data_IF_726573957468
#
_entry.id   IF_726573957468
#
_cell.length_a   1.000
_cell.length_b   1.000
_cell.length_c   1.000
_cell.angle_alpha   90.00
_cell.angle_beta   90.00
_cell.angle_gamma   90.00
#
_symmetry.space_group_name_H-M   'P 1'
#
loop_
_entity.id
_entity.type
_entity.pdbx_description
1 polymer ?
#
# COMPACT_ATOMS: atom_id res chain seq x y z
N UNK A 1 -6.34 -13.83 12.77
CA UNK A 1 -5.65 -12.70 13.29
C UNK A 1 -5.56 -12.26 11.57
N UNK A 2 -6.11 -11.11 11.53
CA UNK A 2 -6.96 -10.62 10.66
C UNK A 2 -5.58 -10.28 9.25
N UNK A 3 -6.47 -10.13 7.94
CA UNK A 3 -5.62 -9.52 6.83
C UNK A 3 -6.24 -8.76 6.32
N UNK A 4 -5.32 -7.60 5.58
CA UNK A 4 -6.06 -6.68 4.85
C UNK A 4 -4.75 -6.80 3.50
N UNK A 5 -5.69 -6.79 2.70
CA UNK A 5 -4.69 -6.93 1.28
C UNK A 5 -5.70 -5.70 0.56
N UNK A 6 -4.43 -4.98 0.55
CA UNK A 6 -5.12 -3.59 -0.55
C UNK A 6 -5.07 -3.73 -1.60
N UNK A 7 -6.17 -3.07 -2.65
CA UNK A 7 -5.94 -2.57 -3.62
C UNK A 7 -5.52 -1.39 -4.31
N UNK A 8 -5.15 -0.97 -5.71
CA UNK A 8 -4.40 0.16 -5.55
C UNK A 8 -5.34 1.40 -5.22
N UNK A 9 -6.23 1.65 -5.61
CA UNK A 9 -7.31 2.38 -5.26
C UNK A 9 -7.54 3.38 -3.79
N UNK A 10 -7.61 2.02 -2.80
CA UNK A 10 -7.25 2.57 -1.59
C UNK A 10 -6.25 3.18 -0.54
N UNK A 11 -4.78 2.57 -1.46
CA UNK A 11 -3.65 3.34 -1.23
C UNK A 11 -3.64 4.74 -2.10
N UNK A 12 -3.99 4.77 -3.32
CA UNK A 12 -3.91 6.17 -3.76
C UNK A 12 -4.72 7.13 -3.15
N UNK A 13 -6.18 7.10 -2.61
CA UNK A 13 -6.97 7.62 -2.06
C UNK A 13 -6.57 8.26 -0.37
N UNK A 14 -5.46 7.29 -0.08
CA UNK A 14 -5.14 7.37 1.29
C UNK A 14 -5.94 7.00 2.31
N UNK A 15 -6.85 6.38 1.96
CA UNK A 15 -7.64 5.98 3.15
C UNK A 15 -7.22 4.83 4.00
N UNK A 16 -6.98 3.78 3.89
CA UNK A 16 -6.29 2.84 4.23
C UNK A 16 -4.82 3.60 5.10
N UNK A 17 -4.32 4.58 4.88
CA UNK A 17 -3.53 5.28 5.83
C UNK A 17 -3.82 5.82 6.67
N UNK A 18 -5.50 6.57 6.63
CA UNK A 18 -6.42 7.46 7.59
C UNK A 18 -7.17 6.54 8.58
N UNK A 19 -7.37 4.99 7.96
CA UNK A 19 -7.99 4.46 9.32
C UNK A 19 -6.90 4.21 9.81
N UNK A 20 -5.80 3.51 9.52
CA UNK A 20 -4.13 3.17 10.52
C UNK A 20 -4.36 4.23 11.47
N UNK A 21 -3.84 5.86 10.70
CA UNK A 21 -3.88 6.48 12.23
C UNK A 21 -4.32 6.73 12.88
N UNK A 22 -6.48 6.54 12.15
CA UNK A 22 -7.23 6.81 13.43
C UNK A 22 -7.36 5.46 14.26
N UNK A 23 -7.16 4.54 14.19
CA UNK A 23 -6.99 3.28 14.81
C UNK A 23 -7.82 2.44 14.66
N UNK A 24 -8.94 2.47 13.57
CA UNK A 24 -10.04 2.16 13.08
C UNK A 24 -9.06 -0.03 12.52
N UNK A 25 -8.32 0.37 12.34
CA UNK A 25 -7.97 -0.94 12.00
C UNK A 25 -6.53 -1.51 13.18
N UNK A 26 -6.82 -2.13 13.91
CA UNK A 26 -5.84 -3.36 14.88
C UNK A 26 -6.07 -4.60 14.76
N UNK A 27 -4.44 -4.71 14.84
CA UNK A 27 -3.90 -5.33 14.90
C UNK A 27 -3.81 -6.68 13.27
N UNK A 28 -3.50 -6.35 12.34
CA UNK A 28 -3.78 -6.82 11.03
C UNK A 28 -2.28 -7.22 10.33
N UNK A 29 -1.91 -8.21 9.61
CA UNK A 29 -1.08 -8.58 8.51
C UNK A 29 -1.49 -7.63 7.54
N UNK A 30 -0.87 -6.35 6.90
CA UNK A 30 -0.98 -5.65 5.86
C UNK A 30 -0.44 -6.49 4.42
N UNK A 31 -0.97 -6.90 3.18
CA UNK A 31 -0.71 -7.21 2.51
C UNK A 31 -0.68 -6.20 1.60
N UNK A 32 0.23 -5.90 0.52
CA UNK A 32 0.41 -4.73 -0.95
C UNK A 32 0.66 -5.83 -2.03
N UNK A 33 -0.11 -6.27 -2.74
CA UNK A 33 0.24 -7.61 -3.87
C UNK A 33 1.19 -6.35 -4.74
N UNK A 34 1.88 -7.04 -5.33
CA UNK A 34 2.93 -6.73 -6.12
C UNK A 34 3.13 -6.07 -7.55
N UNK A 35 1.65 -6.90 -8.39
CA UNK A 35 1.08 -5.88 -9.22
C UNK A 35 0.49 -4.58 -8.72
N UNK A 36 0.12 -3.94 -7.55
CA UNK A 36 0.11 -2.69 -7.27
C UNK A 36 1.25 -1.59 -7.31
N UNK A 37 2.22 -1.96 -6.68
CA UNK A 37 3.68 -1.67 -6.60
C UNK A 37 3.84 -1.68 -8.46
N UNK A 38 3.88 -2.75 -8.92
CA UNK A 38 4.50 -2.10 -10.46
C UNK A 38 3.36 -1.28 -11.30
N UNK A 39 1.70 -1.29 -10.77
CA UNK A 39 0.70 -0.19 -11.70
C UNK A 39 1.20 0.79 -10.93
N UNK A 40 1.28 1.48 -10.22
CA UNK A 40 2.14 2.59 -9.32
C UNK A 40 3.14 3.10 -9.99
N UNK A 41 4.19 2.33 -10.52
CA UNK A 41 5.59 2.66 -10.61
C UNK A 41 5.07 2.63 -12.23
N UNK A 42 4.37 2.45 -12.98
CA UNK A 42 4.34 2.31 -14.87
C UNK A 42 3.30 3.36 -14.88
N UNK A 43 2.38 3.93 -13.81
CA UNK A 43 1.81 5.43 -13.61
C UNK A 43 3.07 6.89 -14.08
N UNK A 44 4.10 6.82 -12.57
CA UNK A 44 4.73 6.93 -11.99
C UNK A 44 5.59 7.70 -13.73
N UNK A 45 6.26 6.18 -14.13
CA UNK A 45 7.37 6.42 -15.21
C UNK A 45 6.70 6.77 -16.44
N UNK A 46 5.76 6.73 -16.62
CA UNK A 46 4.08 7.61 -17.46
C UNK A 46 4.68 9.32 -17.46
N UNK A 47 4.91 9.81 -16.28
CA UNK A 47 4.43 11.30 -15.49
C UNK A 47 3.89 11.61 -15.01
N UNK A 48 2.59 10.28 -14.59
CA UNK A 48 1.15 10.85 -13.69
C UNK A 48 1.57 11.25 -12.56
N UNK A 49 0.51 11.99 -11.89
CA UNK A 49 0.91 12.02 -10.59
C UNK A 49 0.34 10.79 -9.89
N UNK A 50 -0.56 10.31 -10.05
CA UNK A 50 -1.04 8.66 -9.64
C UNK A 50 -0.20 8.20 -8.80
N UNK A 51 0.94 7.95 -10.05
CA UNK A 51 1.47 6.56 -9.13
C UNK A 51 2.56 7.53 -8.49
N UNK A 52 3.00 8.75 -8.81
CA UNK A 52 4.37 9.06 -7.49
C UNK A 52 3.20 9.07 -6.04
N UNK A 53 2.32 10.14 -5.67
CA UNK A 53 1.02 10.01 -4.78
C UNK A 53 1.05 8.11 -4.15
N UNK A 54 0.66 7.14 -5.06
CA UNK A 54 0.05 6.33 -4.13
C UNK A 54 1.61 5.52 -4.07
N UNK A 55 2.83 5.70 -4.39
CA UNK A 55 4.15 5.27 -4.18
C UNK A 55 4.48 5.93 -2.91
N UNK A 56 4.14 7.21 -2.68
CA UNK A 56 4.37 8.11 -1.39
C UNK A 56 3.65 7.22 -0.23
N UNK A 57 1.94 6.96 -0.62
CA UNK A 57 1.01 6.54 0.35
C UNK A 57 1.73 4.80 0.89
N UNK A 58 2.14 4.21 0.27
CA UNK A 58 2.75 2.91 0.49
C UNK A 58 3.66 3.13 0.97
N UNK A 59 4.62 3.78 1.19
CA UNK A 59 5.83 4.45 1.88
C UNK A 59 5.51 4.93 3.37
N UNK A 60 4.94 5.60 3.31
CA UNK A 60 3.81 6.53 4.59
C UNK A 60 2.92 4.78 5.18
N UNK A 61 2.73 4.51 4.99
CA UNK A 61 1.89 2.90 5.15
C UNK A 61 2.67 2.08 5.77
N UNK A 62 3.89 1.80 5.20
CA UNK A 62 4.55 0.84 5.64
C UNK A 62 5.96 1.40 6.98
N UNK A 63 5.94 2.76 7.19
CA UNK A 63 6.44 3.63 8.11
C UNK A 63 5.32 3.56 9.42
N UNK A 64 4.09 3.55 9.39
CA UNK A 64 2.98 4.06 10.33
C UNK A 64 3.11 2.68 10.89
N UNK A 65 2.82 1.55 10.37
CA UNK A 65 2.57 -0.11 10.25
C UNK A 65 3.84 -0.51 10.95
N UNK A 66 4.94 0.17 10.95
CA UNK A 66 6.08 -0.35 11.75
C UNK A 66 5.96 0.36 12.93
N UNK A 67 6.12 1.31 12.97
CA UNK A 67 5.60 2.23 14.27
C UNK A 67 4.73 2.02 15.47
N UNK A 68 3.75 1.21 15.03
CA UNK A 68 2.67 0.54 15.44
C UNK A 68 2.86 -1.26 15.63
N UNK A 69 3.82 -1.62 15.21
CA UNK A 69 4.05 -3.04 15.92
C UNK A 69 3.39 -3.72 14.27
N UNK A 70 2.99 -3.34 13.20
CA UNK A 70 2.30 -4.15 12.44
C UNK A 70 3.23 -4.37 10.98
N UNK A 71 2.54 -5.70 10.93
CA UNK A 71 3.47 -6.85 9.53
C UNK A 71 2.91 -5.99 8.32
N UNK A 72 4.20 -5.77 7.79
CA UNK A 72 3.55 -5.40 6.07
C UNK A 72 4.16 -6.14 5.24
N UNK A 73 3.62 -6.89 4.31
CA UNK A 73 4.24 -7.53 3.27
C UNK A 73 3.75 -7.17 1.74
N UNK A 74 4.69 -7.34 1.03
CA UNK A 74 4.50 -7.61 -0.42
C UNK A 74 4.46 -8.97 -1.03
N UNK A 75 3.00 -9.31 -1.52
CA UNK A 75 3.15 -10.59 -1.91
C UNK A 75 2.85 -10.75 -3.27
N UNK A 76 3.01 -11.87 -4.34
CA UNK A 76 2.51 -11.78 -5.65
C UNK A 76 3.94 -11.93 -6.49
N UNK A 77 3.90 -12.30 -7.61
CA UNK A 77 4.99 -12.33 -8.79
C UNK A 77 4.66 -11.12 -9.42
N UNK A 78 5.45 -10.75 -9.86
CA UNK A 78 5.71 -9.49 -10.91
C UNK A 78 5.12 -10.33 -12.07
N UNK A 79 4.44 -9.59 -13.03
CA UNK A 79 3.85 -10.01 -14.47
C UNK A 79 5.08 -11.06 -15.22
N UNK A 80 5.50 -12.09 -15.66
CA UNK A 80 6.53 -12.12 -16.71
C UNK A 80 5.96 -11.82 -17.58
N UNK A 81 6.56 -11.10 -18.56
CA UNK A 81 6.36 -10.42 -19.70
C UNK A 81 5.61 -12.32 -20.98
#
# INVERSE_FOLDING_TARGET
>A
MDRAVLDTSIVINGRFLRMLESGEIAECEIIIPAAVIDELQAQASKGRDVGFKGLEEVKRIRELAGSKGLTVRFVGERPSL
#
